data_IF_317812077849
#
_entry.id   IF_317812077849
#
_cell.length_a   1.000
_cell.length_b   1.000
_cell.length_c   1.000
_cell.angle_alpha   90.00
_cell.angle_beta   90.00
_cell.angle_gamma   90.00
#
_symmetry.space_group_name_H-M   'P 1'
#
loop_
_entity.id
_entity.type
_entity.pdbx_description
1 polymer ?
#
# COMPACT_ATOMS: atom_id res chain seq x y z
N UNK A 1 9.32 3.96 11.51
CA UNK A 1 7.55 4.79 11.21
C UNK A 1 7.45 3.08 12.53
N UNK A 2 6.36 3.88 12.84
CA UNK A 2 5.57 2.55 13.96
C UNK A 2 4.48 2.15 13.00
N UNK A 3 4.64 0.95 12.11
CA UNK A 3 3.07 0.59 11.37
C UNK A 3 3.26 -1.02 11.52
N UNK A 4 2.04 -1.23 11.69
CA UNK A 4 1.48 -2.68 12.15
C UNK A 4 0.62 -2.65 10.88
N UNK A 5 0.63 -4.19 10.09
CA UNK A 5 -0.46 -4.46 9.20
C UNK A 5 -1.27 -5.31 9.83
N UNK A 6 -2.77 -4.68 9.72
CA UNK A 6 -4.29 -5.81 9.84
C UNK A 6 -4.55 -6.26 8.96
N UNK A 7 -4.70 -7.63 8.80
CA UNK A 7 -5.15 -8.49 8.03
C UNK A 7 -4.92 -9.75 7.59
N UNK A 8 -5.53 -10.53 7.17
CA UNK A 8 -4.72 -11.63 6.83
C UNK A 8 -4.92 -11.87 5.42
N UNK A 9 -3.61 -12.40 5.16
CA UNK A 9 -3.14 -12.72 3.41
C UNK A 9 -3.84 -14.18 3.01
N UNK A 10 -4.14 -14.13 1.95
CA UNK A 10 -4.27 -15.53 1.17
C UNK A 10 -2.98 -15.82 0.92
N UNK A 11 -3.05 -17.26 1.01
CA UNK A 11 -1.66 -18.67 0.76
C UNK A 11 -0.88 -17.82 -0.58
N UNK A 12 -1.53 -17.25 -1.57
CA UNK A 12 -1.08 -16.65 -2.85
C UNK A 12 -0.40 -15.07 -2.62
N UNK A 13 -0.88 -14.63 -1.99
CA UNK A 13 -0.39 -13.15 -1.73
C UNK A 13 0.74 -13.03 -0.65
N UNK A 14 0.61 -14.29 0.51
CA UNK A 14 1.91 -14.55 0.99
C UNK A 14 2.60 -14.79 0.33
N UNK A 15 2.64 -15.74 -0.39
CA UNK A 15 3.71 -16.31 -1.59
C UNK A 15 4.51 -15.19 -2.26
N UNK A 16 3.59 -14.20 -2.73
CA UNK A 16 4.10 -13.08 -3.88
C UNK A 16 4.91 -12.12 -2.83
N UNK A 17 4.12 -11.87 -1.50
CA UNK A 17 4.70 -10.57 -0.62
C UNK A 17 6.38 -10.97 -0.07
N UNK A 18 6.34 -12.94 0.81
CA UNK A 18 7.52 -13.23 0.64
C UNK A 18 8.68 -12.91 -0.23
N UNK A 19 8.56 -13.50 -1.82
CA UNK A 19 9.18 -13.52 -2.82
C UNK A 19 9.92 -11.99 -3.31
N UNK A 20 8.59 -10.62 -2.96
CA UNK A 20 9.19 -9.65 -3.44
C UNK A 20 9.99 -8.97 -1.82
N UNK A 21 10.06 -9.82 -1.02
CA UNK A 21 10.56 -9.26 0.20
C UNK A 21 12.28 -9.04 0.12
N UNK A 22 12.76 -10.47 -0.77
CA UNK A 22 14.00 -10.95 -0.93
C UNK A 22 15.00 -9.68 -1.39
N UNK A 23 14.17 -9.02 -2.02
CA UNK A 23 14.97 -8.11 -3.02
C UNK A 23 14.78 -6.34 -2.66
N UNK A 24 15.59 -5.60 -2.73
CA UNK A 24 15.17 -4.19 -2.94
C UNK A 24 14.08 -3.86 -3.72
N UNK A 25 14.53 -4.30 -4.57
CA UNK A 25 13.72 -3.75 -6.14
C UNK A 25 13.27 -5.30 -7.16
N UNK A 26 11.50 -4.76 -7.08
CA UNK A 26 11.37 -6.24 -7.66
C UNK A 26 9.20 -5.48 -8.48
N UNK A 27 9.12 -6.18 -9.13
CA UNK A 27 8.26 -6.16 -10.21
C UNK A 27 6.79 -7.15 -9.52
N UNK A 28 5.72 -6.63 -8.75
CA UNK A 28 4.62 -7.45 -8.27
C UNK A 28 3.07 -7.11 -9.21
N UNK A 29 3.45 -8.07 -10.33
CA UNK A 29 2.36 -8.55 -11.00
C UNK A 29 1.48 -9.44 -11.10
N UNK A 30 0.04 -8.66 -10.95
CA UNK A 30 -1.36 -9.28 -10.78
C UNK A 30 -2.63 -9.15 -11.23
N UNK A 31 -3.28 -9.17 -11.52
CA UNK A 31 -5.00 -9.22 -11.93
C UNK A 31 -5.50 -8.42 -10.96
N UNK A 32 -6.10 -7.53 -11.71
CA UNK A 32 -7.60 -6.78 -10.62
C UNK A 32 -8.22 -7.62 -9.51
N UNK A 33 -8.18 -7.25 -8.62
CA UNK A 33 -9.33 -8.13 -7.19
C UNK A 33 -7.93 -8.53 -6.52
N UNK A 34 -6.87 -8.97 -7.62
CA UNK A 34 -5.67 -10.19 -6.46
C UNK A 34 -5.46 -9.78 -5.22
N UNK A 35 -5.28 -8.49 -4.93
CA UNK A 35 -5.27 -7.12 -3.87
C UNK A 35 -3.89 -7.32 -3.98
N UNK A 36 -3.28 -6.49 -5.11
CA UNK A 36 -2.21 -5.89 -5.76
C UNK A 36 -2.15 -4.64 -4.05
N UNK A 37 -2.79 -4.08 -3.14
CA UNK A 37 -2.85 -3.04 -2.28
C UNK A 37 -2.58 -3.42 -1.40
N UNK A 38 -3.84 -4.65 -0.77
CA UNK A 38 -3.41 -5.29 0.59
C UNK A 38 -1.89 -5.96 0.75
N UNK A 39 -1.30 -6.59 -0.55
CA UNK A 39 -0.14 -7.09 -0.30
C UNK A 39 0.87 -5.70 -0.21
N UNK A 40 0.63 -4.49 -0.97
CA UNK A 40 1.93 -3.39 -0.85
C UNK A 40 1.60 -3.15 0.88
N UNK A 41 0.12 -2.70 0.96
CA UNK A 41 0.42 -2.50 2.47
C UNK A 41 1.29 -3.76 3.39
N UNK A 42 1.28 -4.60 3.27
CA UNK A 42 2.01 -5.80 3.84
C UNK A 42 3.24 -5.26 3.37
N UNK A 43 4.14 -5.27 2.72
CA UNK A 43 4.98 -4.85 1.91
C UNK A 43 5.90 -3.85 3.16
N UNK A 44 4.41 -2.84 3.05
CA UNK A 44 5.16 -1.51 3.83
C UNK A 44 5.29 -1.63 5.04
N UNK A 45 4.06 -2.14 6.20
CA UNK A 45 4.29 -2.42 7.66
C UNK A 45 5.78 -3.72 7.61
N UNK A 46 6.51 -4.75 7.03
CA UNK A 46 7.38 -5.17 6.88
C UNK A 46 8.56 -4.61 6.73
N UNK A 47 8.78 -3.28 5.71
CA UNK A 47 9.61 -2.50 5.57
C UNK A 47 9.88 -1.38 6.42
N UNK A 48 8.73 -0.83 6.98
CA UNK A 48 8.66 0.09 7.98
C UNK A 48 9.68 1.49 7.56
N UNK A 49 10.16 1.91 6.18
CA UNK A 49 10.12 2.43 5.43
C UNK A 49 9.47 4.12 4.96
N UNK A 50 9.75 5.01 4.89
CA UNK A 50 8.67 6.50 4.43
C UNK A 50 8.56 6.10 3.05
N UNK A 51 7.73 5.58 2.68
CA UNK A 51 6.87 4.91 1.44
C UNK A 51 6.09 6.46 0.47
N UNK A 52 6.54 6.12 -0.68
CA UNK A 52 5.83 6.92 -1.88
C UNK A 52 4.99 6.29 -2.72
N UNK A 53 3.09 6.59 -2.50
CA UNK A 53 2.34 5.65 -3.85
C UNK A 53 2.28 6.26 -4.76
N UNK A 54 2.40 6.46 -6.18
CA UNK A 54 1.79 7.08 -7.37
C UNK A 54 0.68 6.30 -7.85
N UNK A 55 0.05 6.96 -7.98
CA UNK A 55 -1.15 6.47 -8.53
C UNK A 55 -1.99 7.30 -9.77
N UNK A 56 -2.57 7.28 -10.95
CA UNK A 56 -3.02 7.68 -12.43
C UNK A 56 -3.85 8.88 -12.07
N UNK A 57 -5.21 8.68 -11.28
CA UNK A 57 -6.22 9.58 -11.21
C UNK A 57 -6.40 9.65 -9.71
N UNK A 58 -7.42 10.67 -9.11
CA UNK A 58 -7.64 10.87 -8.06
C UNK A 58 -8.51 9.81 -7.47
N UNK A 59 -9.59 9.49 -7.74
CA UNK A 59 -10.05 8.03 -7.16
C UNK A 59 -9.41 7.02 -6.77
N UNK A 60 -8.49 6.96 -7.52
CA UNK A 60 -7.76 6.00 -6.59
C UNK A 60 -6.59 6.52 -5.56
N UNK A 61 -6.00 7.51 -5.53
CA UNK A 61 -5.56 8.26 -4.28
C UNK A 61 -6.07 8.24 -3.37
N UNK A 62 -7.97 8.35 -3.61
CA UNK A 62 -8.97 8.34 -2.22
C UNK A 62 -8.72 6.73 -2.22
N UNK A 63 -9.08 5.86 -2.84
CA UNK A 63 -8.73 4.54 -1.84
C UNK A 63 -7.68 3.88 -1.86
N UNK A 64 -6.79 4.69 -2.30
CA UNK A 64 -5.39 4.40 -1.27
C UNK A 64 -5.58 4.68 0.38
N UNK A 65 -5.95 5.61 0.00
CA UNK A 65 -5.70 6.52 1.76
C UNK A 65 -7.03 5.49 2.26
N UNK A 66 -8.00 5.58 2.46
CA UNK A 66 -8.94 4.30 2.71
C UNK A 66 -8.68 3.53 2.80
N UNK A 67 -7.36 2.22 1.77
CA UNK A 67 -6.50 1.27 2.27
C UNK A 67 -5.48 1.39 2.78
N UNK A 68 -4.87 2.26 2.86
CA UNK A 68 -3.73 2.42 3.93
C UNK A 68 -4.06 2.87 5.19
N UNK A 69 -5.04 3.28 5.23
CA UNK A 69 -5.71 3.65 6.60
C UNK A 69 -6.35 2.24 7.83
N UNK A 70 -7.10 1.64 6.63
CA UNK A 70 -7.67 0.58 7.27
C UNK A 70 -6.27 -1.02 7.24
N UNK A 71 -5.60 -1.07 6.59
CA UNK A 71 -4.41 -2.04 6.45
C UNK A 71 -3.49 -1.71 7.10
N UNK A 72 -3.17 -0.41 7.71
CA UNK A 72 -1.68 0.39 8.42
C UNK A 72 -1.70 0.63 9.46
N UNK A 73 -3.75 1.07 9.96
CA UNK A 73 -3.75 1.44 11.15
C UNK A 73 -3.36 3.21 11.23
N UNK A 74 -3.20 3.88 10.21
CA UNK A 74 -2.61 5.19 10.08
C UNK A 74 -4.05 6.11 9.87
N UNK A 75 -4.43 6.93 11.01
CA UNK A 75 -5.45 7.91 10.56
C UNK A 75 -5.31 8.44 9.21
N UNK A 76 -6.11 8.79 8.36
CA UNK A 76 -6.59 9.43 6.73
C UNK A 76 -5.74 10.72 7.17
N UNK A 77 -5.88 11.49 8.66
CA UNK A 77 -5.20 12.95 8.21
C UNK A 77 -3.87 12.35 8.69
N UNK A 78 -3.01 11.50 8.82
CA UNK A 78 -1.74 11.25 9.06
C UNK A 78 -1.38 11.22 7.64
N UNK A 79 -2.47 10.71 6.62
CA UNK A 79 -1.95 10.46 5.65
C UNK A 79 -1.36 11.38 4.21
N UNK A 80 0.03 12.21 4.43
CA UNK A 80 -0.13 13.16 2.86
C UNK A 80 -0.62 12.86 1.67
N UNK A 81 -1.15 13.68 1.25
CA UNK A 81 -1.14 13.30 -0.47
C UNK A 81 -0.75 14.97 -1.01
N UNK A 82 -0.41 14.67 -2.32
CA UNK A 82 0.11 15.43 -3.33
C UNK A 82 -1.10 15.30 -4.74
N UNK A 83 -1.74 16.42 -4.94
CA UNK A 83 -2.74 16.18 -6.33
C UNK A 83 -2.22 17.50 -6.77
N UNK A 84 -2.13 17.42 -8.09
CA UNK A 84 -2.17 18.92 -9.07
C UNK A 84 -3.24 19.66 -8.70
N UNK A 85 -4.08 19.51 -8.32
CA UNK A 85 -5.79 20.68 -8.15
C UNK A 85 -4.65 21.76 -7.16
N UNK A 86 -5.15 22.85 -7.55
CA UNK A 86 -4.72 24.31 -6.87
C UNK A 86 -5.68 24.51 -5.60
N UNK A 87 -5.23 24.29 -4.58
CA UNK A 87 -5.78 25.08 -3.97
C UNK A 87 -6.38 26.37 -3.97
N UNK A 88 -7.59 26.54 -4.44
CA UNK A 88 -8.21 27.77 -4.05
C UNK A 88 -8.05 28.39 -2.61
#
# INVERSE_FOLDING_TARGET
MKVDFEGTLTPVQEKAVKKIKESDLGILMAPPGAGKTVMACKLIADRKVSTLILVQRQPLLEQWKERISSFLKIPIKEIGTLSGSKRK
#
